data_IF_565532605009
#
_entry.id   IF_565532605009
#
_cell.length_a   1.000
_cell.length_b   1.000
_cell.length_c   1.000
_cell.angle_alpha   90.00
_cell.angle_beta   90.00
_cell.angle_gamma   90.00
#
_symmetry.space_group_name_H-M   'P 1'
#
loop_
_entity.id
_entity.type
_entity.pdbx_description
1 polymer ?
#
# COMPACT_ATOMS: atom_id res chain seq x y z
N UNK A 1 -11.22 5.44 20.54
CA UNK A 1 -11.76 6.32 19.97
C UNK A 1 -11.36 5.91 18.25
N UNK A 2 -12.21 5.58 18.05
CA UNK A 2 -12.22 4.76 16.41
C UNK A 2 -12.65 6.25 15.32
N UNK A 3 -11.95 6.26 14.22
CA UNK A 3 -11.73 7.07 13.09
C UNK A 3 -11.71 6.33 12.16
N UNK A 4 -12.92 6.29 11.44
CA UNK A 4 -13.69 5.87 10.26
C UNK A 4 -13.00 6.68 9.07
N UNK A 5 -12.04 6.68 8.20
CA UNK A 5 -12.14 7.06 7.35
C UNK A 5 -12.71 6.38 6.14
N UNK A 6 -13.29 6.94 5.06
CA UNK A 6 -14.66 7.01 4.07
C UNK A 6 -13.33 7.58 2.93
N UNK A 7 -12.63 6.09 2.46
CA UNK A 7 -11.87 6.66 1.18
C UNK A 7 -12.72 6.35 -0.41
N UNK A 8 -12.59 7.34 -0.99
CA UNK A 8 -13.49 8.15 -2.11
C UNK A 8 -12.76 7.50 -3.33
N UNK A 9 -13.32 6.28 -3.87
CA UNK A 9 -13.10 5.51 -5.22
C UNK A 9 -12.83 6.72 -6.31
N UNK A 10 -11.55 7.41 -6.58
CA UNK A 10 -11.50 8.05 -7.52
C UNK A 10 -11.12 6.87 -8.92
N UNK A 11 -11.95 6.93 -9.98
CA UNK A 11 -11.85 6.03 -11.01
C UNK A 11 -10.33 6.05 -11.82
N UNK A 12 -10.00 5.18 -11.78
CA UNK A 12 -8.12 5.42 -11.86
C UNK A 12 -8.35 4.54 -13.30
N UNK A 13 -8.33 5.89 -14.55
CA UNK A 13 -8.18 5.80 -15.86
C UNK A 13 -7.47 6.67 -16.36
N UNK A 14 -7.04 7.68 -16.01
CA UNK A 14 -6.41 9.02 -16.44
C UNK A 14 -4.67 9.35 -16.22
N UNK A 15 -3.92 8.93 -15.56
CA UNK A 15 -2.90 9.01 -15.03
C UNK A 15 -1.81 7.88 -15.53
N UNK A 16 -2.55 7.14 -16.56
CA UNK A 16 -1.75 6.22 -17.56
C UNK A 16 -0.39 7.03 -18.30
N UNK A 17 0.33 6.56 -18.14
CA UNK A 17 1.94 7.29 -19.23
C UNK A 17 1.45 6.47 -20.54
N UNK A 18 1.10 7.25 -21.76
CA UNK A 18 0.87 6.73 -23.06
C UNK A 18 1.34 5.51 -23.36
N UNK A 19 1.77 4.45 -22.79
CA UNK A 19 2.14 3.43 -23.03
C UNK A 19 1.34 2.39 -22.17
N UNK A 20 0.81 2.68 -21.08
CA UNK A 20 0.33 1.58 -19.96
C UNK A 20 -0.94 0.74 -20.71
N UNK A 21 -0.31 -0.49 -21.40
CA UNK A 21 -1.26 -1.37 -22.07
C UNK A 21 -2.41 -1.82 -20.48
N UNK A 22 -3.52 -1.76 -20.78
CA UNK A 22 -4.40 -2.28 -19.58
C UNK A 22 -4.26 -3.92 -19.97
N UNK A 23 -3.55 -3.95 -19.09
CA UNK A 23 -2.88 -5.74 -18.74
C UNK A 23 -4.11 -5.91 -17.28
N UNK A 24 -4.86 -6.84 -17.00
CA UNK A 24 -5.79 -7.03 -16.06
C UNK A 24 -4.17 -8.16 -15.28
N UNK A 25 -3.50 -7.43 -14.60
CA UNK A 25 -2.66 -8.30 -13.67
C UNK A 25 -3.03 -7.97 -11.81
N UNK A 26 -3.74 -9.28 -11.73
CA UNK A 26 -4.18 -9.44 -10.24
C UNK A 26 -2.78 -9.73 -9.31
N UNK A 27 -1.38 -9.60 -10.04
CA UNK A 27 -0.86 -9.44 -9.32
C UNK A 27 0.82 -9.11 -9.57
N UNK A 28 0.33 -8.05 -10.61
CA UNK A 28 1.92 -6.87 -11.39
C UNK A 28 2.68 -6.12 -10.53
N UNK A 29 3.68 -6.11 -9.62
CA UNK A 29 4.86 -5.05 -8.84
C UNK A 29 4.44 -3.65 -9.72
N UNK A 30 4.34 -3.65 -10.79
CA UNK A 30 4.58 -2.67 -11.53
C UNK A 30 3.42 -1.63 -11.72
N UNK A 31 2.29 -1.67 -10.97
CA UNK A 31 1.36 -0.92 -10.68
C UNK A 31 1.72 0.39 -10.26
N UNK A 32 2.80 0.88 -10.02
CA UNK A 32 3.52 2.12 -9.51
C UNK A 32 3.54 2.49 -8.06
N UNK A 33 2.91 1.41 -7.49
CA UNK A 33 2.43 1.19 -5.83
C UNK A 33 3.53 -0.34 -5.49
N UNK A 34 3.60 0.06 -4.37
CA UNK A 34 4.36 -1.06 -3.13
C UNK A 34 2.89 -1.52 -2.19
N UNK A 35 2.93 -3.03 -2.66
CA UNK A 35 1.42 -3.91 -2.08
C UNK A 35 2.32 -4.81 -1.05
N UNK A 36 1.81 -4.34 0.27
CA UNK A 36 2.20 -4.43 1.34
C UNK A 36 2.01 -6.26 1.41
N UNK A 37 0.65 -6.78 1.01
CA UNK A 37 1.07 -8.30 1.00
C UNK A 37 1.71 -9.04 0.44
N UNK A 38 2.30 -8.59 -0.71
CA UNK A 38 2.92 -9.08 -2.30
C UNK A 38 4.56 -9.31 -1.33
N UNK A 39 5.34 -10.03 -1.96
CA UNK A 39 6.81 -10.00 -1.56
C UNK A 39 7.71 -9.10 -1.82
N UNK A 40 8.21 -8.37 -0.97
CA UNK A 40 9.20 -9.21 0.19
C UNK A 40 8.27 -9.15 1.52
N UNK A 41 7.50 -8.02 1.48
CA UNK A 41 6.68 -7.77 2.95
C UNK A 41 5.90 -8.64 3.67
N UNK A 42 4.85 -8.73 2.46
CA UNK A 42 4.37 -10.30 3.34
C UNK A 42 3.62 -10.08 4.06
N UNK A 43 2.59 -8.68 4.71
CA UNK A 43 1.76 -8.76 5.34
C UNK A 43 0.53 -9.64 5.36
N UNK A 44 -0.08 -10.06 6.51
CA UNK A 44 -1.13 -11.36 6.48
C UNK A 44 -2.64 -10.41 6.39
N UNK A 45 -2.71 -9.65 7.07
CA UNK A 45 -4.20 -8.95 7.03
C UNK A 45 -5.18 -9.48 7.51
N UNK A 46 -4.88 -10.74 8.93
CA UNK A 46 -5.85 -11.13 9.22
C UNK A 46 -6.15 -10.49 10.61
N UNK A 47 -6.07 -9.61 11.11
CA UNK A 47 -6.53 -9.05 11.94
C UNK A 47 -6.28 -9.33 13.47
N UNK A 48 -4.92 -10.27 13.78
CA UNK A 48 -4.69 -10.94 14.69
C UNK A 48 -2.77 -10.96 14.55
N UNK A 49 -2.22 -11.23 13.27
CA UNK A 49 -0.97 -11.04 13.00
C UNK A 49 -0.06 -9.55 13.12
N UNK A 50 0.76 -9.33 13.72
CA UNK A 50 1.30 -7.93 13.69
C UNK A 50 2.15 -7.62 12.36
N UNK A 51 1.52 -6.96 11.55
CA UNK A 51 1.62 -6.27 10.40
C UNK A 51 2.82 -5.17 10.45
N UNK A 52 2.96 -4.95 11.37
CA UNK A 52 3.61 -3.35 11.52
C UNK A 52 5.08 -3.44 10.88
N UNK A 53 5.58 -4.52 10.94
CA UNK A 53 7.11 -4.18 10.34
C UNK A 53 6.95 -4.47 8.83
N UNK A 54 6.03 -5.32 8.51
CA UNK A 54 5.90 -5.33 7.27
C UNK A 54 5.41 -4.09 6.36
N UNK A 55 4.61 -3.76 7.05
CA UNK A 55 4.08 -2.17 6.41
C UNK A 55 4.81 -1.07 6.55
N UNK A 56 6.13 -0.69 7.63
CA UNK A 56 6.77 -0.15 7.42
C UNK A 56 7.90 -0.17 6.68
N UNK A 57 8.75 -1.31 6.50
CA UNK A 57 9.56 -2.22 5.42
C UNK A 57 9.19 -1.39 3.95
N UNK A 58 7.77 -1.40 3.58
CA UNK A 58 7.15 -0.98 2.26
C UNK A 58 7.07 0.33 2.57
N UNK A 59 6.86 1.00 2.98
CA UNK A 59 6.65 2.68 3.80
C UNK A 59 8.24 3.34 3.58
N UNK A 60 9.53 2.17 4.04
CA UNK A 60 10.67 2.81 4.05
C UNK A 60 11.29 2.66 2.56
N UNK A 61 10.89 1.81 2.07
CA UNK A 61 11.45 1.24 0.57
C UNK A 61 10.63 2.67 -0.25
N UNK A 62 9.49 2.91 -0.16
CA UNK A 62 8.83 3.67 -1.09
C UNK A 62 9.48 5.82 -0.85
N UNK A 63 9.88 6.00 0.59
CA UNK A 63 10.52 7.24 0.89
C UNK A 63 11.60 6.74 0.25
N UNK A 64 12.65 5.67 0.35
CA UNK A 64 14.55 5.45 0.01
C UNK A 64 14.19 5.59 -1.89
N UNK A 65 12.85 5.70 -2.40
CA UNK A 65 12.87 5.61 -3.98
C UNK A 65 12.29 7.18 -4.63
N UNK A 66 11.85 8.20 -3.56
CA UNK A 66 12.10 9.29 -3.24
C UNK A 66 10.39 9.33 -3.02
N UNK A 67 9.77 9.08 -2.44
CA UNK A 67 8.10 8.66 -2.75
C UNK A 67 7.37 7.73 -3.49
N UNK A 68 6.14 7.13 -3.12
CA UNK A 68 5.04 6.52 -3.72
C UNK A 68 3.66 6.11 -2.93
N UNK A 69 3.05 5.14 -3.73
CA UNK A 69 2.29 4.77 -3.12
C UNK A 69 2.28 3.70 -2.47
N UNK A 70 1.88 2.71 -0.82
CA UNK A 70 2.10 2.06 -0.25
C UNK A 70 0.47 1.21 0.15
N UNK A 71 0.24 0.44 -0.90
CA UNK A 71 -0.72 0.00 -0.92
C UNK A 71 -1.03 -1.42 0.51
N UNK A 72 -2.27 -1.08 0.89
CA UNK A 72 -2.64 -2.39 1.41
C UNK A 72 -4.22 -2.86 1.16
N UNK A 73 -3.94 -4.10 0.11
CA UNK A 73 -5.65 -4.55 -0.13
C UNK A 73 -6.04 -5.02 1.22
N UNK A 74 -7.81 -5.38 0.84
CA UNK A 74 -8.72 -5.24 2.18
C UNK A 74 -7.96 -6.88 2.47
N UNK A 75 -8.65 -6.00 4.50
CA UNK A 75 -7.68 -7.38 5.43
C UNK A 75 -7.96 -6.42 6.00
N UNK A 76 -7.69 -6.72 7.70
CA UNK A 76 -7.21 -6.09 9.16
C UNK A 76 -6.21 -6.25 9.17
N UNK A 77 -5.33 -4.90 9.34
CA UNK A 77 -3.82 -5.21 9.54
C UNK A 77 -3.99 -4.78 10.92
N UNK A 78 -3.26 -5.48 11.84
CA UNK A 78 -2.61 -5.16 13.43
C UNK A 78 -1.80 -4.76 13.12
N UNK A 79 -1.50 -3.20 13.92
CA UNK A 79 -0.60 -2.57 14.01
C UNK A 79 -0.37 -2.51 15.64
N UNK A 80 0.99 -3.33 16.16
CA UNK A 80 0.85 -3.05 17.45
C UNK A 80 1.68 -2.23 18.12
N UNK A 81 3.05 -1.51 17.02
CA UNK A 81 3.76 -0.25 17.24
C UNK A 81 3.45 0.90 16.02
N UNK A 82 4.19 1.89 16.76
CA UNK A 82 4.10 3.44 15.97
C UNK A 82 4.31 2.75 14.45
N UNK A 83 3.93 3.65 13.29
CA UNK A 83 4.29 3.80 11.81
C UNK A 83 4.86 5.08 12.22
N UNK A 84 5.92 5.00 10.98
CA UNK A 84 6.69 5.99 10.47
C UNK A 84 6.17 6.67 8.87
N UNK A 85 5.79 7.56 8.59
CA UNK A 85 6.07 7.72 7.19
C UNK A 85 6.75 8.80 6.74
N UNK A 86 6.92 8.05 5.72
CA UNK A 86 8.63 8.88 5.20
C UNK A 86 8.01 9.80 4.27
N UNK A 87 8.37 11.20 3.85
CA UNK A 87 8.09 12.41 2.91
C UNK A 87 7.46 11.36 1.79
N UNK A 88 6.64 12.29 0.58
CA UNK A 88 6.37 12.01 -0.58
C UNK A 88 5.65 10.34 -0.41
N UNK A 89 5.24 9.63 0.70
CA UNK A 89 4.74 8.50 0.44
C UNK A 89 3.60 8.41 0.73
N UNK A 90 2.62 7.82 0.22
CA UNK A 90 1.39 7.26 0.69
C UNK A 90 0.98 6.19 1.08
N UNK A 91 0.18 6.09 2.48
CA UNK A 91 -0.34 4.97 2.61
C UNK A 91 -1.53 4.68 2.63
N UNK A 92 -2.04 3.59 1.12
CA UNK A 92 -3.77 3.66 0.96
C UNK A 92 -4.18 2.12 1.03
N UNK A 93 -5.23 2.17 1.81
CA UNK A 93 -6.26 0.93 2.04
C UNK A 93 -7.32 1.09 0.91
N UNK A 94 -7.80 -0.15 1.09
CA UNK A 94 -9.68 -0.09 0.29
C UNK A 94 -10.83 -0.40 1.97
#
# INVERSE_FOLDING_TARGET
MIISFHIINVDNHKFAHPNAKLMRVSGDPNLGYINVRAPPYNATGDGVTDDTNAIQRALNDAGNMGGGIVFAPQGNYLIASQLIIPAATVLQGV
#
